data_IF_979656177737
#
_entry.id   IF_979656177737
#
_cell.length_a   1.000
_cell.length_b   1.000
_cell.length_c   1.000
_cell.angle_alpha   90.00
_cell.angle_beta   90.00
_cell.angle_gamma   90.00
#
_symmetry.space_group_name_H-M   'P 1'
#
loop_
_entity.id
_entity.type
_entity.pdbx_description
1 polymer ?
#
# COMPACT_ATOMS: atom_id res chain seq x y z
N UNK A 1 -3.68 -22.62 -22.61
CA UNK A 1 -4.11 -22.73 -21.66
C UNK A 1 -5.05 -22.06 -20.73
N UNK A 2 -6.58 -21.98 -20.50
CA UNK A 2 -6.97 -21.41 -19.06
C UNK A 2 -6.40 -21.85 -17.92
N UNK A 3 -5.80 -23.21 -17.14
CA UNK A 3 -4.95 -22.73 -16.40
C UNK A 3 -3.99 -22.05 -15.36
N UNK A 4 -3.05 -21.31 -16.56
CA UNK A 4 -2.15 -20.44 -16.25
C UNK A 4 -3.24 -18.90 -15.77
N UNK A 5 -4.28 -18.86 -15.78
CA UNK A 5 -4.83 -17.37 -15.33
C UNK A 5 -5.85 -17.59 -14.08
N UNK A 6 -5.77 -18.60 -13.67
CA UNK A 6 -6.73 -19.30 -12.50
C UNK A 6 -6.54 -18.59 -11.13
N UNK A 7 -7.42 -17.92 -10.53
CA UNK A 7 -6.55 -16.53 -9.26
C UNK A 7 -5.62 -15.71 -10.08
N UNK A 8 -5.56 -15.96 -10.74
CA UNK A 8 -5.09 -14.10 -11.28
C UNK A 8 -5.70 -12.99 -11.39
N UNK A 9 -5.48 -11.80 -11.45
CA UNK A 9 -5.88 -10.37 -11.43
C UNK A 9 -4.83 -9.59 -12.71
N UNK A 10 -5.85 -9.32 -13.44
CA UNK A 10 -5.60 -8.33 -14.62
C UNK A 10 -4.61 -7.03 -14.72
N UNK A 11 -3.83 -6.75 -14.24
CA UNK A 11 -3.03 -5.86 -14.61
C UNK A 11 -3.83 -4.43 -14.78
N UNK A 12 -4.07 -4.55 -16.18
CA UNK A 12 -4.96 -3.35 -16.70
C UNK A 12 -6.11 -2.72 -16.00
N UNK A 13 -6.75 -3.88 -15.96
CA UNK A 13 -8.28 -3.30 -15.35
C UNK A 13 -8.23 -2.98 -13.85
N UNK A 14 -7.25 -3.65 -13.13
CA UNK A 14 -6.93 -3.22 -11.84
C UNK A 14 -6.84 -1.80 -11.86
N UNK A 15 -5.69 -1.10 -12.26
CA UNK A 15 -4.99 -0.03 -12.98
C UNK A 15 -6.34 0.86 -12.85
N UNK A 16 -7.13 0.60 -13.89
CA UNK A 16 -8.19 1.23 -14.59
C UNK A 16 -8.98 1.52 -13.60
N UNK A 17 -9.32 0.77 -12.43
CA UNK A 17 -10.07 0.47 -11.57
C UNK A 17 -9.42 1.47 -10.86
N UNK A 18 -8.24 1.41 -10.40
CA UNK A 18 -7.56 2.27 -9.31
C UNK A 18 -7.97 4.13 -9.39
N UNK A 19 -8.23 4.09 -10.68
CA UNK A 19 -8.42 5.69 -11.01
C UNK A 19 -9.89 5.97 -11.53
N UNK A 20 -11.30 5.37 -10.42
CA UNK A 20 -12.46 5.08 -10.92
C UNK A 20 -12.77 4.80 -12.08
N UNK A 21 -12.23 3.78 -12.85
CA UNK A 21 -12.67 3.36 -13.95
C UNK A 21 -13.18 1.43 -14.23
N UNK A 22 -13.58 1.22 -13.10
CA UNK A 22 -13.40 -0.65 -12.94
C UNK A 22 -14.74 -0.90 -14.08
N UNK A 23 -13.80 -1.78 -14.75
CA UNK A 23 -14.69 -2.87 -15.97
C UNK A 23 -15.60 -3.73 -15.10
N UNK A 24 -17.11 -3.70 -15.25
CA UNK A 24 -18.53 -4.29 -15.11
C UNK A 24 -17.85 -5.66 -15.94
N UNK A 25 -17.98 -7.05 -15.20
CA UNK A 25 -17.78 -8.43 -16.24
C UNK A 25 -19.18 -9.32 -14.81
N UNK A 26 -19.67 -9.44 -16.28
CA UNK A 26 -21.48 -9.99 -15.44
C UNK A 26 -22.44 -8.79 -15.01
N UNK A 27 -23.43 -9.44 -14.47
CA UNK A 27 -24.19 -8.47 -13.50
C UNK A 27 -23.65 -8.36 -12.60
N UNK A 28 -22.44 -8.80 -11.21
CA UNK A 28 -22.25 -8.89 -10.12
C UNK A 28 -20.83 -8.64 -10.05
N UNK A 29 -20.15 -8.27 -10.80
CA UNK A 29 -18.65 -8.27 -10.60
C UNK A 29 -18.34 -6.80 -11.34
N UNK A 30 -17.63 -5.95 -10.49
CA UNK A 30 -16.64 -4.86 -10.53
C UNK A 30 -14.99 -5.19 -10.61
N UNK A 31 -14.53 -4.98 -11.54
CA UNK A 31 -12.89 -5.42 -11.01
C UNK A 31 -12.35 -4.51 -10.29
N UNK A 32 -11.53 -4.92 -9.17
CA UNK A 32 -11.26 -4.14 -8.17
C UNK A 32 -10.17 -3.56 -8.32
N UNK A 33 -9.93 -2.15 -7.56
CA UNK A 33 -9.24 -1.54 -7.78
C UNK A 33 -7.49 -2.58 -7.57
N UNK A 34 -6.02 -2.10 -7.71
CA UNK A 34 -4.83 -2.28 -6.97
C UNK A 34 -4.18 -1.41 -6.49
N UNK A 35 -3.68 -1.79 -5.39
CA UNK A 35 -2.25 -0.70 -4.40
C UNK A 35 -1.51 -1.96 -5.27
N UNK A 36 0.13 -1.13 -5.47
CA UNK A 36 1.06 -1.74 -5.83
C UNK A 36 2.24 -1.00 -4.75
N UNK A 37 3.23 -2.11 -4.84
CA UNK A 37 4.39 -1.49 -3.46
C UNK A 37 5.49 -0.63 -4.63
N UNK A 38 5.04 -0.86 -5.81
CA UNK A 38 6.34 -0.29 -6.74
C UNK A 38 7.31 -0.56 -6.40
N UNK A 39 8.52 0.14 -6.55
CA UNK A 39 9.53 0.09 -5.90
C UNK A 39 10.26 0.39 -4.61
N UNK A 40 9.24 0.68 -3.34
CA UNK A 40 9.31 0.90 -2.46
C UNK A 40 9.45 -0.64 -1.53
N UNK A 41 9.37 -1.79 -2.31
CA UNK A 41 9.43 -2.93 -2.18
C UNK A 41 10.67 -3.19 -1.09
N UNK A 42 12.19 -2.62 -2.21
CA UNK A 42 13.39 -3.12 -0.90
C UNK A 42 13.56 -2.05 -0.35
N UNK A 43 12.51 -1.54 0.59
CA UNK A 43 12.90 -0.14 1.41
C UNK A 43 11.92 -1.31 2.27
N UNK A 44 11.23 -2.28 2.19
CA UNK A 44 10.00 -2.66 3.76
C UNK A 44 11.27 -3.02 4.60
N UNK A 45 12.32 -3.37 4.49
CA UNK A 45 13.22 -4.38 5.03
C UNK A 45 13.33 -3.60 6.51
N UNK A 46 13.61 -2.48 6.36
CA UNK A 46 14.33 -1.47 7.11
C UNK A 46 12.89 -1.29 8.32
N UNK A 47 11.47 -1.99 8.00
CA UNK A 47 10.54 -1.76 9.23
C UNK A 47 10.84 -3.55 9.83
N UNK A 48 11.30 -4.58 9.44
CA UNK A 48 11.52 -5.91 10.02
C UNK A 48 12.33 -6.10 10.87
N UNK A 49 12.07 -6.26 12.25
CA UNK A 49 13.52 -6.20 13.11
C UNK A 49 14.49 -7.26 13.33
N UNK A 50 15.17 -7.58 13.70
CA UNK A 50 16.34 -8.70 13.28
C UNK A 50 15.89 -9.80 13.68
N UNK A 51 15.82 -10.98 13.37
CA UNK A 51 15.33 -12.12 12.92
C UNK A 51 13.69 -12.67 13.19
N UNK A 52 13.09 -11.37 12.86
CA UNK A 52 11.90 -11.59 12.66
C UNK A 52 11.38 -11.95 10.60
N UNK A 53 9.82 -12.32 10.63
CA UNK A 53 9.79 -12.60 9.19
C UNK A 53 8.51 -11.33 8.92
N UNK A 54 8.55 -10.42 9.98
CA UNK A 54 7.01 -9.52 9.91
C UNK A 54 7.11 -8.30 10.72
N UNK A 55 6.33 -7.50 9.57
CA UNK A 55 6.06 -6.14 10.50
C UNK A 55 4.43 -5.65 10.78
N UNK A 56 4.89 -4.87 11.61
CA UNK A 56 3.30 -4.50 12.10
C UNK A 56 3.23 -2.79 11.60
N UNK A 57 2.03 -2.46 11.13
CA UNK A 57 1.99 -0.83 10.28
C UNK A 57 2.37 -0.15 11.85
N UNK A 58 2.30 -0.45 13.25
CA UNK A 58 2.99 0.26 14.52
C UNK A 58 4.53 0.84 14.24
N UNK A 59 5.32 -0.39 13.62
CA UNK A 59 6.00 -0.38 13.79
C UNK A 59 6.84 0.91 12.52
N UNK A 60 6.41 0.79 11.42
CA UNK A 60 6.68 2.21 10.30
C UNK A 60 5.79 3.07 11.09
N UNK A 61 4.82 3.42 11.77
CA UNK A 61 4.14 4.63 12.13
C UNK A 61 5.64 5.76 12.99
N UNK A 62 5.82 4.43 14.24
CA UNK A 62 7.19 4.40 15.26
C UNK A 62 8.24 5.54 14.49
N UNK A 63 8.81 4.47 13.71
CA UNK A 63 10.03 4.86 12.92
C UNK A 63 9.74 6.19 12.34
N UNK A 64 9.10 6.30 11.43
CA UNK A 64 8.57 7.69 10.56
C UNK A 64 8.14 9.10 11.62
N UNK A 65 7.66 8.68 12.64
CA UNK A 65 7.46 9.50 13.67
C UNK A 65 9.31 9.90 14.73
N UNK A 66 10.27 9.17 14.79
CA UNK A 66 11.38 9.45 15.21
C UNK A 66 11.93 10.18 14.51
N UNK A 67 11.63 10.33 13.06
CA UNK A 67 12.92 11.34 11.94
C UNK A 67 11.71 12.50 12.00
N UNK A 68 10.32 13.24 12.68
CA UNK A 68 9.88 13.98 12.72
C UNK A 68 9.99 15.01 13.80
N UNK A 69 11.01 15.74 13.50
CA UNK A 69 10.83 17.34 14.79
C UNK A 69 9.90 17.38 15.13
N UNK A 70 9.34 17.94 16.36
CA UNK A 70 8.32 18.53 16.19
C UNK A 70 7.84 19.85 15.92
N UNK A 71 7.08 20.37 15.11
CA UNK A 71 7.10 21.58 14.79
C UNK A 71 6.56 22.27 16.05
N UNK A 72 7.87 22.93 16.76
CA UNK A 72 7.19 23.81 18.39
C UNK A 72 6.64 24.99 17.01
N UNK A 73 5.22 25.36 17.44
CA UNK A 73 4.55 26.58 16.76
C UNK A 73 4.92 27.72 17.93
N UNK A 74 6.50 28.28 17.76
CA UNK A 74 6.61 29.64 18.65
C UNK A 74 5.68 30.52 18.60
N UNK A 75 4.22 30.03 19.24
CA UNK A 75 3.04 31.27 19.88
C UNK A 75 2.67 31.39 21.00
N UNK A 76 3.80 32.00 21.34
CA UNK A 76 3.58 32.08 23.12
C UNK A 76 2.91 33.77 23.42
N UNK A 77 1.79 33.04 24.01
CA UNK A 77 1.14 34.18 24.45
C UNK A 77 1.67 35.45 25.07
N UNK A 78 1.18 36.60 24.32
CA UNK A 78 1.62 38.13 25.00
C UNK A 78 0.39 38.91 24.24
#
# INVERSE_FOLDING_TARGET
GTEQTEGRKCICNALLAAIGHPQQRGANYAEPPVVTAGDDLTEVGRFVSAGALSYRAEDVIRMLLAGASPMIESGQNA
#
